data_IF_549526640098
#
_entry.id   IF_549526640098
#
_cell.length_a   1.000
_cell.length_b   1.000
_cell.length_c   1.000
_cell.angle_alpha   90.00
_cell.angle_beta   90.00
_cell.angle_gamma   90.00
#
_symmetry.space_group_name_H-M   'P 1'
#
loop_
_entity.id
_entity.type
_entity.pdbx_description
1 polymer ?
#
# COMPACT_ATOMS: atom_id res chain seq x y z
N UNK A 1 6.90 -37.80 -10.30
CA UNK A 1 6.84 -36.00 -10.76
C UNK A 1 5.29 -36.04 -10.21
N UNK A 2 5.09 -34.97 -9.38
CA UNK A 2 3.38 -34.82 -9.28
C UNK A 2 2.89 -34.10 -10.83
N UNK A 3 1.14 -34.52 -10.70
CA UNK A 3 0.55 -33.59 -11.93
C UNK A 3 0.72 -32.20 -12.10
N UNK A 4 0.68 -31.55 -10.79
CA UNK A 4 1.30 -30.11 -11.23
C UNK A 4 2.66 -29.61 -11.83
N UNK A 5 3.34 -30.26 -11.46
CA UNK A 5 4.72 -30.14 -12.51
C UNK A 5 4.17 -30.57 -14.33
N UNK A 6 3.26 -31.58 -14.78
CA UNK A 6 2.93 -31.60 -15.91
C UNK A 6 1.85 -30.64 -16.50
N UNK A 7 1.36 -30.00 -15.23
CA UNK A 7 -0.09 -29.20 -15.56
C UNK A 7 0.96 -27.75 -16.02
N UNK A 8 2.74 -27.39 -15.62
CA UNK A 8 3.30 -26.46 -15.70
C UNK A 8 3.74 -26.74 -16.49
N UNK A 9 4.03 -27.83 -17.27
CA UNK A 9 5.10 -28.00 -18.40
C UNK A 9 6.29 -28.06 -17.93
N UNK A 10 6.71 -28.75 -16.80
CA UNK A 10 7.59 -28.95 -16.35
C UNK A 10 8.76 -29.80 -16.11
N UNK A 11 9.45 -30.55 -16.95
CA UNK A 11 10.01 -31.60 -17.05
C UNK A 11 11.63 -31.64 -16.52
N UNK A 12 11.60 -32.43 -15.22
CA UNK A 12 13.14 -32.42 -14.09
C UNK A 12 13.34 -33.33 -14.19
N UNK A 13 12.98 -34.36 -15.14
CA UNK A 13 13.47 -35.95 -14.94
C UNK A 13 15.13 -35.79 -15.62
N UNK A 14 15.63 -36.32 -14.74
CA UNK A 14 17.37 -36.38 -15.27
C UNK A 14 17.91 -35.34 -14.58
N UNK A 15 16.98 -33.63 -14.84
CA UNK A 15 18.06 -33.04 -14.44
C UNK A 15 18.40 -32.90 -13.06
N UNK A 16 19.99 -32.04 -12.60
CA UNK A 16 20.08 -31.66 -11.62
C UNK A 16 18.97 -30.54 -10.07
N UNK A 17 18.74 -30.67 -9.37
CA UNK A 17 17.83 -30.01 -9.05
C UNK A 17 18.09 -28.71 -9.03
N UNK A 18 19.47 -28.33 -8.30
CA UNK A 18 20.25 -27.10 -8.24
C UNK A 18 20.72 -26.45 -9.57
N UNK A 19 21.06 -27.47 -10.43
CA UNK A 19 20.77 -26.38 -11.93
C UNK A 19 19.34 -25.92 -12.36
N UNK A 20 18.34 -26.51 -11.66
CA UNK A 20 16.84 -25.95 -12.57
C UNK A 20 16.76 -25.02 -11.82
N UNK A 21 16.73 -24.91 -10.26
CA UNK A 21 16.35 -23.83 -9.27
C UNK A 21 17.25 -24.01 -8.34
N UNK A 22 18.25 -23.13 -9.07
CA UNK A 22 19.69 -22.75 -7.56
C UNK A 22 18.73 -22.70 -5.96
N UNK A 23 17.42 -21.53 -6.09
CA UNK A 23 17.38 -21.01 -4.79
C UNK A 23 16.81 -22.34 -4.06
N UNK A 24 16.51 -23.24 -4.25
CA UNK A 24 16.40 -24.55 -3.39
C UNK A 24 17.37 -24.79 -2.45
N UNK A 25 18.53 -24.33 -2.96
CA UNK A 25 19.91 -24.63 -2.16
C UNK A 25 19.51 -24.50 -1.08
N UNK A 26 18.93 -23.15 -0.33
CA UNK A 26 19.06 -23.19 1.29
C UNK A 26 18.14 -24.08 1.83
N UNK A 27 16.90 -24.81 1.07
CA UNK A 27 16.62 -26.07 1.88
C UNK A 27 17.61 -27.13 2.26
N UNK A 28 18.89 -26.78 2.19
CA UNK A 28 19.45 -28.03 2.60
C UNK A 28 20.29 -27.62 3.99
N UNK A 29 20.67 -26.21 4.18
CA UNK A 29 20.86 -25.63 4.63
C UNK A 29 20.10 -25.81 6.60
N UNK A 30 18.65 -25.68 6.77
CA UNK A 30 18.43 -25.94 7.90
C UNK A 30 16.64 -26.91 7.17
N UNK A 31 16.24 -27.23 8.08
CA UNK A 31 14.77 -27.89 8.11
C UNK A 31 13.58 -27.23 7.93
N UNK A 32 13.74 -25.59 7.83
CA UNK A 32 12.61 -24.47 7.71
C UNK A 32 12.21 -24.74 6.72
N UNK A 33 10.86 -24.29 6.55
CA UNK A 33 9.71 -24.22 5.38
C UNK A 33 9.97 -22.95 5.16
N UNK A 34 10.28 -23.00 3.84
CA UNK A 34 10.71 -21.72 2.59
C UNK A 34 9.81 -21.47 1.57
N UNK A 35 9.40 -19.81 1.32
CA UNK A 35 8.63 -19.75 -0.04
C UNK A 35 9.80 -19.53 -1.16
N UNK A 36 9.01 -20.83 -2.07
CA UNK A 36 9.78 -20.51 -3.14
C UNK A 36 9.14 -20.30 -4.61
N UNK A 37 9.65 -19.52 -5.00
CA UNK A 37 8.89 -19.13 -6.93
C UNK A 37 9.67 -19.97 -7.49
N UNK A 38 8.26 -20.37 -8.34
CA UNK A 38 8.77 -21.28 -9.71
C UNK A 38 7.50 -20.96 -10.61
N UNK A 39 8.22 -20.51 -11.67
CA UNK A 39 7.33 -19.63 -12.87
C UNK A 39 6.37 -18.78 -12.59
N UNK A 40 6.02 -18.17 -11.53
CA UNK A 40 5.17 -17.09 -10.49
C UNK A 40 3.98 -17.45 -10.05
N UNK A 41 4.39 -18.94 -9.74
CA UNK A 41 4.14 -19.88 -8.34
C UNK A 41 4.49 -19.91 -7.56
N UNK A 42 3.89 -19.49 -6.54
CA UNK A 42 4.64 -19.47 -5.04
C UNK A 42 4.19 -20.97 -4.09
N UNK A 43 5.53 -21.58 -3.89
CA UNK A 43 5.33 -22.78 -3.25
C UNK A 43 5.97 -22.53 -1.66
N UNK A 44 5.40 -23.49 -0.69
CA UNK A 44 6.27 -24.02 0.59
C UNK A 44 6.90 -24.80 0.19
N UNK A 45 8.16 -24.68 -0.07
CA UNK A 45 9.09 -26.21 0.05
C UNK A 45 9.64 -26.33 1.39
N UNK A 46 9.77 -27.80 1.51
CA UNK A 46 10.71 -28.03 2.79
C UNK A 46 11.24 -29.39 1.79
N UNK A 47 12.66 -29.66 2.99
CA UNK A 47 13.03 -30.81 2.65
C UNK A 47 13.05 -31.54 3.80
N UNK A 48 12.48 -32.68 3.49
CA UNK A 48 12.69 -33.78 4.60
C UNK A 48 14.60 -35.02 4.28
N UNK A 49 15.22 -34.90 5.44
CA UNK A 49 16.14 -35.32 5.47
C UNK A 49 15.64 -36.91 5.03
N UNK A 50 15.10 -37.43 5.93
CA UNK A 50 14.65 -38.70 6.42
C UNK A 50 14.60 -39.46 5.32
N UNK A 51 13.50 -39.09 4.62
CA UNK A 51 13.22 -39.25 3.18
C UNK A 51 13.76 -39.01 2.24
N UNK A 52 14.40 -37.96 1.78
CA UNK A 52 15.48 -37.79 0.74
C UNK A 52 14.59 -36.75 -0.17
N UNK A 53 13.51 -36.53 0.20
CA UNK A 53 12.29 -35.55 -0.68
C UNK A 53 12.22 -34.10 -0.39
N UNK A 54 11.95 -33.45 -1.15
CA UNK A 54 11.74 -32.21 -1.47
C UNK A 54 9.85 -32.23 -1.58
N UNK A 55 9.29 -31.37 -0.74
CA UNK A 55 7.81 -31.27 -0.75
C UNK A 55 7.68 -30.13 -1.24
N UNK A 56 6.73 -29.57 -1.96
CA UNK A 56 6.48 -28.76 -2.90
C UNK A 56 4.60 -28.40 -2.31
N UNK A 57 4.38 -27.64 -1.67
CA UNK A 57 2.77 -27.10 -1.63
C UNK A 57 2.73 -26.13 -2.57
N UNK A 58 1.85 -26.00 -3.17
CA UNK A 58 1.28 -24.91 -4.19
C UNK A 58 0.18 -23.61 -3.17
N UNK A 59 1.01 -22.86 -3.03
CA UNK A 59 0.27 -21.61 -1.54
C UNK A 59 0.02 -20.28 -2.47
N UNK A 60 0.06 -20.24 -4.23
CA UNK A 60 -0.29 -19.18 -4.93
C UNK A 60 -1.67 -18.32 -4.22
N UNK A 61 -2.38 -19.34 -4.59
CA UNK A 61 -4.08 -18.42 -4.31
C UNK A 61 -4.09 -17.92 -2.63
N UNK A 62 -3.55 -19.05 -2.16
CA UNK A 62 -3.43 -18.85 -0.40
C UNK A 62 -3.35 -17.20 -0.12
N UNK A 63 -1.39 -17.05 -0.60
CA UNK A 63 -0.72 -15.58 -0.36
C UNK A 63 -1.43 -14.72 -0.90
N UNK A 64 -2.36 -15.11 -1.98
CA UNK A 64 -2.72 -13.97 -2.95
C UNK A 64 -3.94 -13.54 -2.27
N UNK A 65 -4.82 -14.50 -1.71
CA UNK A 65 -6.07 -14.02 -0.65
C UNK A 65 -5.63 -13.18 0.52
N UNK A 66 -4.60 -13.75 1.30
CA UNK A 66 -3.72 -13.00 2.47
C UNK A 66 -3.28 -11.33 2.16
N UNK A 67 -2.95 -11.51 0.78
CA UNK A 67 -2.43 -9.93 0.84
C UNK A 67 -3.87 -9.43 0.11
N UNK A 68 -4.35 -10.16 -0.82
CA UNK A 68 -6.01 -9.15 -0.84
C UNK A 68 -7.01 -8.67 0.39
N UNK A 69 -6.44 -9.36 1.53
CA UNK A 69 -7.37 -9.03 2.57
C UNK A 69 -6.97 -8.61 3.46
N UNK A 70 -5.33 -8.15 3.59
CA UNK A 70 -4.42 -7.12 4.20
C UNK A 70 -4.67 -5.91 3.30
N UNK A 71 -4.90 -5.43 2.00
CA UNK A 71 -4.80 -4.62 1.08
C UNK A 71 -6.35 -3.78 1.69
N UNK A 72 -7.26 -4.85 1.82
CA UNK A 72 -8.77 -4.02 1.77
C UNK A 72 -8.83 -3.45 3.18
N UNK A 73 -8.12 -4.07 4.58
CA UNK A 73 -8.13 -3.21 5.50
C UNK A 73 -8.62 -1.85 5.41
N UNK A 74 -9.51 -1.45 6.14
CA UNK A 74 -9.56 0.02 6.07
C UNK A 74 -9.29 0.75 7.19
N UNK A 75 -8.36 1.80 6.51
CA UNK A 75 -7.88 2.98 7.40
C UNK A 75 -8.66 4.06 7.37
N UNK A 76 -8.80 4.64 8.39
CA UNK A 76 -9.36 6.34 8.86
C UNK A 76 -8.34 6.93 9.24
N UNK A 77 -8.00 8.30 8.05
CA UNK A 77 -7.30 9.70 8.80
C UNK A 77 -8.43 10.56 8.76
N UNK A 78 -7.85 11.70 9.79
CA UNK A 78 -8.08 12.78 10.43
C UNK A 78 -7.08 13.72 9.92
N UNK A 79 -7.69 15.03 9.49
CA UNK A 79 -6.74 15.98 8.45
C UNK A 79 -7.57 17.28 8.76
N UNK A 80 -6.68 17.53 8.82
CA UNK A 80 -6.49 19.34 9.82
C UNK A 80 -5.72 20.46 8.97
N UNK A 81 -6.79 21.50 8.61
CA UNK A 81 -5.54 22.76 8.55
C UNK A 81 -5.41 23.39 9.59
N UNK A 82 -4.15 23.29 9.49
CA UNK A 82 -3.44 24.39 10.76
C UNK A 82 -3.38 25.63 10.67
N UNK A 83 -3.87 26.33 11.78
CA UNK A 83 -3.86 27.89 11.64
C UNK A 83 -5.57 28.45 11.01
N UNK A 84 -6.32 27.67 10.64
CA UNK A 84 -7.31 28.09 9.57
C UNK A 84 -8.50 28.98 9.76
N UNK A 85 -8.44 28.73 11.44
CA UNK A 85 -9.32 29.57 11.86
C UNK A 85 -9.27 31.06 12.24
N UNK A 86 -7.70 31.12 12.69
CA UNK A 86 -6.94 32.55 12.84
C UNK A 86 -6.67 33.00 11.46
N UNK A 87 -6.21 32.69 10.27
CA UNK A 87 -6.14 33.05 9.09
C UNK A 87 -7.90 33.33 8.62
N UNK A 88 -8.78 32.70 8.48
CA UNK A 88 -9.96 33.10 8.21
C UNK A 88 -10.57 34.41 9.07
N UNK A 89 -10.51 34.56 10.22
CA UNK A 89 -10.02 35.47 11.14
C UNK A 89 -10.00 37.00 10.45
N UNK A 90 -8.38 36.72 10.24
CA UNK A 90 -7.81 37.95 10.12
C UNK A 90 -7.82 38.38 8.42
N UNK A 91 -8.64 37.51 7.43
CA UNK A 91 -9.24 38.06 6.02
C UNK A 91 -10.34 38.86 5.72
N UNK A 92 -10.53 39.51 4.74
CA UNK A 92 -11.32 40.14 4.61
C UNK A 92 -12.54 39.00 3.85
N UNK A 93 -13.67 39.73 3.72
CA UNK A 93 -14.28 38.84 3.06
C UNK A 93 -14.58 38.05 1.56
N UNK A 94 -13.99 38.72 0.39
CA UNK A 94 -13.55 37.92 -0.55
C UNK A 94 -12.26 37.32 -0.26
N UNK A 95 -11.27 37.14 0.13
CA UNK A 95 -9.88 36.47 0.78
C UNK A 95 -10.42 35.65 1.47
N UNK A 96 -11.25 35.58 2.47
CA UNK A 96 -12.00 34.57 3.33
C UNK A 96 -12.81 33.82 2.39
N UNK A 97 -13.72 33.82 1.67
CA UNK A 97 -14.56 32.70 0.40
C UNK A 97 -13.41 31.78 -0.60
N UNK A 98 -12.15 32.75 -1.11
CA UNK A 98 -11.27 32.20 -1.72
C UNK A 98 -10.11 31.13 -0.80
N UNK A 99 -9.58 31.06 0.44
CA UNK A 99 -9.39 30.22 1.08
C UNK A 99 -9.68 29.47 1.73
N UNK A 100 -11.27 29.45 1.63
CA UNK A 100 -12.36 28.21 1.45
C UNK A 100 -12.19 27.80 0.82
N UNK A 101 -12.71 28.19 -0.40
CA UNK A 101 -12.52 27.34 -1.86
C UNK A 101 -11.68 26.52 -2.13
N UNK A 102 -10.02 27.32 -2.23
CA UNK A 102 -8.98 26.84 -2.41
C UNK A 102 -8.73 25.43 -1.82
N UNK A 103 -8.61 25.88 -0.34
CA UNK A 103 -8.15 25.16 0.65
C UNK A 103 -9.06 23.43 0.41
N UNK A 104 -10.32 23.66 -0.05
CA UNK A 104 -11.51 22.53 0.04
C UNK A 104 -10.79 21.57 -1.46
N UNK A 105 -10.71 22.72 -2.48
CA UNK A 105 -10.26 21.91 -3.67
C UNK A 105 -8.84 21.03 -3.73
N UNK A 106 -8.43 21.89 -3.00
CA UNK A 106 -6.62 20.93 -3.06
C UNK A 106 -6.83 19.54 -2.51
N UNK A 107 -7.86 19.44 -0.85
CA UNK A 107 -8.35 18.22 -0.11
C UNK A 107 -8.96 17.40 -1.11
N UNK A 108 -9.65 17.51 -1.52
CA UNK A 108 -11.26 16.81 -1.86
C UNK A 108 -10.37 16.35 -3.84
N UNK A 109 -9.50 17.56 -4.70
CA UNK A 109 -9.40 16.75 -5.78
C UNK A 109 -8.24 15.75 -5.57
N UNK A 110 -7.38 15.93 -4.56
CA UNK A 110 -5.82 14.76 -4.32
C UNK A 110 -7.02 13.51 -3.61
N UNK A 111 -8.26 13.74 -2.56
CA UNK A 111 -9.02 12.55 -2.21
C UNK A 111 -9.31 12.02 -3.07
N UNK A 112 -10.09 12.29 -4.35
CA UNK A 112 -10.96 11.80 -5.82
C UNK A 112 -9.90 11.26 -6.60
N UNK A 113 -8.86 11.53 -7.20
CA UNK A 113 -7.26 11.60 -7.79
C UNK A 113 -6.73 10.08 -7.20
N UNK A 114 -7.10 9.87 -6.26
CA UNK A 114 -6.40 8.39 -5.07
C UNK A 114 -7.52 7.46 -4.81
N UNK A 115 -8.83 7.68 -5.17
CA UNK A 115 -10.12 6.79 -4.47
C UNK A 115 -10.07 6.69 -3.24
N UNK A 116 -9.70 7.96 -2.59
CA UNK A 116 -10.13 8.38 -0.86
C UNK A 116 -11.13 8.75 -0.63
N UNK A 117 -12.03 8.52 0.44
CA UNK A 117 -13.97 8.70 0.32
C UNK A 117 -13.25 9.97 1.51
N UNK A 118 -13.65 11.30 1.32
CA UNK A 118 -13.62 12.13 2.17
C UNK A 118 -14.72 12.81 2.85
N UNK A 119 -15.11 13.40 3.94
CA UNK A 119 -16.12 13.98 4.47
C UNK A 119 -15.50 15.02 5.20
N UNK A 120 -16.27 16.39 5.06
CA UNK A 120 -15.91 17.00 6.17
C UNK A 120 -16.53 17.24 7.20
N UNK A 121 -16.07 17.43 8.78
CA UNK A 121 -17.10 17.29 9.63
C UNK A 121 -17.11 18.92 10.89
N UNK A 122 -15.84 19.39 10.39
CA UNK A 122 -15.83 20.83 11.01
C UNK A 122 -14.95 21.63 10.34
N UNK A 123 -15.29 22.87 10.75
CA UNK A 123 -14.50 24.40 9.79
C UNK A 123 -13.23 23.68 9.73
N UNK A 124 -12.04 23.54 8.43
CA UNK A 124 -10.63 22.86 8.26
C UNK A 124 -10.46 21.43 8.78
N UNK A 125 -11.58 20.75 9.05
CA UNK A 125 -11.28 19.45 9.49
C UNK A 125 -12.23 18.09 8.92
N UNK A 126 -11.56 17.30 7.76
CA UNK A 126 -11.87 15.96 7.16
C UNK A 126 -11.37 14.68 8.11
N UNK A 127 -12.52 14.30 7.44
CA UNK A 127 -12.44 12.43 7.89
C UNK A 127 -12.15 11.67 6.31
N UNK A 128 -11.12 10.92 6.23
CA UNK A 128 -10.78 10.89 5.20
C UNK A 128 -10.62 8.89 5.30
N UNK A 129 -11.58 8.35 4.15
CA UNK A 129 -11.63 6.72 4.92
C UNK A 129 -10.84 6.04 3.24
N UNK A 130 -10.14 5.18 3.35
CA UNK A 130 -9.64 4.18 2.26
C UNK A 130 -8.95 2.98 2.71
N UNK A 131 -8.78 2.18 1.97
CA UNK A 131 -7.87 0.75 2.06
C UNK A 131 -6.33 1.28 2.93
N UNK A 132 -6.29 -0.35 2.66
CA UNK A 132 -4.18 0.09 3.47
C UNK A 132 -3.62 -0.28 2.07
N UNK A 133 -4.13 -0.40 1.27
CA UNK A 133 -3.01 -0.45 -0.13
C UNK A 133 -3.05 0.80 -1.01
N UNK A 134 -3.83 2.19 -0.52
CA UNK A 134 -4.06 3.19 -0.57
C UNK A 134 -2.92 3.94 0.20
N UNK A 135 -2.95 3.71 1.66
CA UNK A 135 -2.26 3.99 2.88
C UNK A 135 -0.74 3.63 2.07
N UNK A 136 -0.20 2.72 1.62
CA UNK A 136 0.71 2.17 1.34
C UNK A 136 1.03 3.39 0.32
N UNK A 137 0.55 3.67 -0.59
CA UNK A 137 0.49 4.37 -1.82
C UNK A 137 1.43 5.90 -1.11
N UNK A 138 0.14 5.75 -0.33
CA UNK A 138 0.48 7.83 0.31
C UNK A 138 1.77 7.62 1.23
N UNK A 139 2.32 6.83 2.05
CA UNK A 139 3.51 6.89 2.51
C UNK A 139 4.34 6.58 2.00
N UNK A 140 4.27 6.22 0.33
CA UNK A 140 5.66 5.91 -0.33
C UNK A 140 5.45 7.16 -0.76
N UNK A 141 4.66 7.99 -1.29
CA UNK A 141 4.75 9.27 -1.65
C UNK A 141 4.95 10.42 -0.95
N UNK A 142 5.22 9.62 0.35
CA UNK A 142 4.88 10.73 1.53
C UNK A 142 4.09 11.73 2.02
N UNK A 143 2.78 11.61 1.84
CA UNK A 143 1.66 12.21 1.36
C UNK A 143 2.03 13.47 0.56
N UNK A 144 2.03 13.54 -0.71
CA UNK A 144 2.40 14.69 -1.08
C UNK A 144 1.14 15.84 -1.31
N UNK A 145 0.15 15.47 -0.97
CA UNK A 145 -0.66 16.39 -0.32
C UNK A 145 -0.10 17.71 0.24
N UNK A 146 0.88 17.30 1.12
CA UNK A 146 0.68 18.39 2.30
C UNK A 146 1.89 19.36 1.54
N UNK A 147 2.67 19.07 0.71
CA UNK A 147 3.33 20.02 0.13
C UNK A 147 2.85 20.67 -1.29
N UNK A 148 1.70 20.21 -1.53
CA UNK A 148 0.74 20.77 -2.51
C UNK A 148 -0.25 21.53 -1.43
N UNK A 149 -0.64 21.45 -0.91
CA UNK A 149 -1.56 22.24 0.09
C UNK A 149 -0.60 23.24 0.45
N UNK A 150 0.90 23.24 0.97
CA UNK A 150 1.87 24.38 1.18
C UNK A 150 1.93 25.68 0.13
N UNK A 151 1.87 25.04 -0.80
CA UNK A 151 2.88 25.75 -2.22
C UNK A 151 1.14 26.43 -2.31
N UNK A 152 -0.24 26.31 -2.05
CA UNK A 152 -1.15 26.84 -2.41
C UNK A 152 -1.77 27.90 -1.50
N UNK A 153 -0.79 27.40 0.04
CA UNK A 153 -1.43 28.32 0.84
C UNK A 153 -0.15 29.71 0.90
N UNK A 154 0.88 29.51 -0.14
CA UNK A 154 1.57 30.90 -0.33
C UNK A 154 1.31 31.02 -1.64
N UNK A 155 0.88 31.04 -2.22
CA UNK A 155 -0.02 31.63 -3.63
C UNK A 155 -1.29 31.87 -2.96
N UNK A 156 -1.98 31.78 -2.07
CA UNK A 156 -2.93 32.96 -1.12
C UNK A 156 -1.81 34.03 -0.01
N UNK A 157 -0.37 33.89 -0.06
CA UNK A 157 -0.08 34.89 0.64
C UNK A 157 -0.43 34.37 2.52
N UNK A 158 -0.37 32.87 2.62
CA UNK A 158 -1.12 32.83 4.01
C UNK A 158 -0.37 31.27 4.06
N UNK A 159 0.21 31.67 5.56
CA UNK A 159 0.56 30.69 6.61
C UNK A 159 -0.29 29.52 7.01
N UNK A 160 -0.43 28.33 5.96
CA UNK A 160 -1.15 27.20 6.40
C UNK A 160 -0.63 25.94 5.97
N UNK A 161 -0.63 25.14 7.13
CA UNK A 161 -0.27 23.71 6.39
C UNK A 161 -1.49 22.52 6.85
N UNK A 162 -0.98 21.12 6.14
CA UNK A 162 -2.06 19.89 7.08
C UNK A 162 -1.30 19.17 7.51
N UNK A 163 -2.39 18.86 8.22
CA UNK A 163 -1.96 17.44 9.68
C UNK A 163 -2.72 17.08 9.13
N UNK A 164 -2.13 15.54 9.31
CA UNK A 164 -3.05 14.11 8.90
C UNK A 164 -2.62 12.73 10.04
N UNK A 165 -3.45 12.70 10.76
CA UNK A 165 -3.60 11.62 11.50
C UNK A 165 -4.40 10.22 10.85
N UNK A 166 -3.36 8.94 11.47
CA UNK A 166 -4.11 7.82 10.61
C UNK A 166 -4.31 6.81 11.80
#
# INVERSE_FOLDING_TARGET
>A
TSDLFKEMNINIVGVKLLEWQPHLASLFEDEDIKIVDIKGKKFEAYNSQETKLIYLKDVTQFLSLQQDYLDQQVCMAYITIDNYEETLENADEPKMALIQSKSRQVIVDWAYSNGIIIRRFKSGGYLAFFNERIYRKQVENKFAILDTFKEMSKELDEVMTLSIGI
#
